data_IF_788434659053
#
_entry.id   IF_788434659053
#
_cell.length_a   1.000
_cell.length_b   1.000
_cell.length_c   1.000
_cell.angle_alpha   90.00
_cell.angle_beta   90.00
_cell.angle_gamma   90.00
#
_symmetry.space_group_name_H-M   'P 1'
#
loop_
_entity.id
_entity.type
_entity.pdbx_description
1 polymer ?
#
# COMPACT_ATOMS: atom_id res chain seq x y z
N UNK A 1 -3.09 -5.55 14.23
CA UNK A 1 -4.10 -6.41 13.81
C UNK A 1 -4.33 -7.52 12.21
N UNK A 2 -4.10 -8.47 12.11
CA UNK A 2 -3.46 -9.24 10.51
C UNK A 2 -3.99 -8.77 9.58
N UNK A 3 -3.60 -8.56 8.69
CA UNK A 3 -4.40 -8.34 7.26
C UNK A 3 -5.79 -8.80 6.84
N UNK A 4 -6.78 -8.90 6.76
CA UNK A 4 -8.01 -9.36 6.08
C UNK A 4 -8.15 -9.51 4.79
N UNK A 5 -8.55 -10.52 4.26
CA UNK A 5 -9.70 -10.51 3.14
C UNK A 5 -11.06 -10.73 3.27
N UNK A 6 -11.37 -10.16 2.03
CA UNK A 6 -12.46 -10.08 1.81
C UNK A 6 -13.57 -11.72 2.52
N UNK A 7 -12.93 -13.12 2.29
CA UNK A 7 -13.73 -13.96 2.37
C UNK A 7 -13.54 -14.14 4.40
N UNK A 8 -12.93 -13.47 4.64
CA UNK A 8 -12.72 -13.18 6.13
C UNK A 8 -13.46 -12.19 7.24
N UNK A 9 -13.92 -11.55 6.28
CA UNK A 9 -15.25 -10.68 6.64
C UNK A 9 -16.26 -11.72 7.39
N UNK A 10 -17.31 -10.75 8.35
CA UNK A 10 -18.54 -10.89 8.80
C UNK A 10 -19.38 -11.19 7.27
N UNK A 11 -20.32 -12.17 7.18
CA UNK A 11 -21.33 -12.33 5.72
C UNK A 11 -21.90 -11.13 5.51
N UNK A 12 -22.34 -9.89 6.51
CA UNK A 12 -23.43 -8.43 6.67
C UNK A 12 -21.79 -7.62 5.71
N UNK A 13 -20.74 -7.93 5.99
CA UNK A 13 -19.83 -7.31 5.18
C UNK A 13 -19.44 -7.55 3.79
N UNK A 14 -19.46 -8.79 4.06
CA UNK A 14 -18.80 -9.29 2.35
C UNK A 14 -20.59 -8.93 1.52
N UNK A 15 -21.43 -8.89 1.80
CA UNK A 15 -22.76 -8.24 0.95
C UNK A 15 -22.64 -7.15 1.00
N UNK A 16 -21.99 -6.03 1.80
CA UNK A 16 -21.87 -4.83 1.26
C UNK A 16 -21.02 -4.65 0.63
N UNK A 17 -19.61 -5.43 0.40
CA UNK A 17 -18.82 -5.45 -0.74
C UNK A 17 -19.09 -5.34 -1.71
N UNK A 18 -19.92 -6.79 -1.88
CA UNK A 18 -20.80 -6.80 -2.96
C UNK A 18 -21.55 -5.62 -3.65
N UNK A 19 -22.22 -5.22 -2.82
CA UNK A 19 -22.79 -4.22 -2.98
C UNK A 19 -22.10 -2.56 -3.53
N UNK A 20 -20.92 -3.01 -2.73
CA UNK A 20 -20.03 -1.53 -3.30
C UNK A 20 -19.70 -1.58 -4.82
N UNK A 21 -19.58 -3.40 -5.14
CA UNK A 21 -18.66 -3.59 -6.43
C UNK A 21 -20.04 -3.51 -7.38
N UNK A 22 -20.81 -3.76 -7.31
CA UNK A 22 -22.08 -3.48 -7.83
C UNK A 22 -22.61 -2.05 -8.46
N UNK A 23 -22.50 -1.03 -7.27
CA UNK A 23 -22.93 0.32 -7.21
C UNK A 23 -21.05 1.17 -8.15
N UNK A 24 -20.42 0.17 -8.24
CA UNK A 24 -19.27 0.90 -9.12
C UNK A 24 -19.37 0.32 -9.96
N UNK A 25 -19.99 -0.69 -10.70
CA UNK A 25 -19.74 -1.67 -11.95
C UNK A 25 -21.37 -0.03 -12.82
N UNK A 26 -22.30 0.30 -11.54
CA UNK A 26 -23.26 1.16 -12.66
C UNK A 26 -22.74 2.48 -12.41
N UNK A 27 -21.41 3.09 -12.59
CA UNK A 27 -20.81 4.27 -11.94
C UNK A 27 -21.31 5.11 -11.30
N UNK A 28 -21.84 4.62 -9.98
CA UNK A 28 -22.39 5.57 -8.71
C UNK A 28 -21.01 5.29 -8.00
N UNK A 29 -19.77 6.21 -8.28
CA UNK A 29 -18.64 6.26 -7.90
C UNK A 29 -18.58 6.71 -6.01
N UNK A 30 -19.44 7.66 -6.08
CA UNK A 30 -20.06 8.46 -4.64
C UNK A 30 -20.29 7.14 -3.48
N UNK A 31 -21.53 7.23 -4.25
CA UNK A 31 -22.01 6.19 -3.33
C UNK A 31 -21.55 4.82 -2.87
N UNK A 32 -20.30 4.22 -3.90
CA UNK A 32 -19.04 3.39 -3.91
C UNK A 32 -18.30 3.77 -2.95
N UNK A 33 -17.53 4.98 -2.78
CA UNK A 33 -16.81 5.28 -1.76
C UNK A 33 -17.38 5.52 -0.47
N UNK A 34 -18.99 5.58 -0.08
CA UNK A 34 -19.10 5.79 1.03
C UNK A 34 -19.47 4.83 1.71
N UNK A 35 -19.94 3.69 0.95
CA UNK A 35 -19.82 2.37 0.90
C UNK A 35 -18.92 1.34 1.72
N UNK A 36 -17.45 1.59 0.70
CA UNK A 36 -16.45 1.30 1.29
C UNK A 36 -15.95 1.71 3.03
N UNK A 37 -15.80 3.46 3.01
CA UNK A 37 -15.48 3.76 3.84
C UNK A 37 -16.03 3.23 5.24
N UNK A 38 -17.49 2.81 5.15
CA UNK A 38 -18.48 2.10 6.44
C UNK A 38 -17.76 0.97 6.47
N UNK A 39 -17.07 0.11 5.22
CA UNK A 39 -16.83 -1.34 5.72
C UNK A 39 -15.39 -1.24 6.49
N UNK A 40 -14.75 -0.09 5.99
CA UNK A 40 -12.96 0.56 6.06
C UNK A 40 -13.21 0.72 7.79
N UNK A 41 -14.72 1.23 7.89
CA UNK A 41 -14.52 1.86 9.54
C UNK A 41 -14.70 1.17 10.64
N UNK A 42 -14.98 -0.60 10.14
CA UNK A 42 -15.04 -1.94 10.68
C UNK A 42 -14.14 -2.32 10.44
N UNK A 43 -13.66 -2.67 9.64
CA UNK A 43 -12.41 -3.69 8.98
C UNK A 43 -11.43 -2.81 8.30
N UNK A 44 -10.48 -2.02 9.16
CA UNK A 44 -9.60 -1.19 8.59
C UNK A 44 -8.41 -1.78 7.67
N UNK A 45 -8.11 -2.91 8.32
CA UNK A 45 -7.13 -3.82 7.52
C UNK A 45 -7.53 -4.66 6.56
N UNK A 46 -8.74 -4.31 5.50
CA UNK A 46 -9.08 -5.27 4.33
C UNK A 46 -8.77 -4.24 3.13
N UNK A 47 -7.99 -4.90 2.53
CA UNK A 47 -7.00 -3.73 1.41
C UNK A 47 -7.77 -4.36 -0.06
N UNK A 48 -8.60 -5.22 -0.29
CA UNK A 48 -9.40 -4.99 -1.35
C UNK A 48 -10.70 -4.30 -1.42
N UNK A 49 -10.97 -3.84 -0.01
CA UNK A 49 -12.14 -2.49 -0.45
C UNK A 49 -11.21 -1.22 -0.26
N UNK A 50 -9.95 -1.54 0.58
CA UNK A 50 -9.23 -0.06 0.25
C UNK A 50 -8.55 0.13 -1.47
N UNK A 51 -8.86 -0.82 -2.23
CA UNK A 51 -8.22 -0.58 -3.41
C UNK A 51 -9.61 -0.13 -4.83
N UNK A 52 -10.82 -0.66 -4.23
CA UNK A 52 -12.35 -0.47 -4.86
C UNK A 52 -12.17 1.20 -4.51
N UNK A 53 -12.21 1.47 -2.76
CA UNK A 53 -12.78 2.63 -2.69
C UNK A 53 -11.19 3.73 -3.50
N UNK A 54 -10.07 3.42 -3.29
CA UNK A 54 -8.89 4.41 -4.45
C UNK A 54 -9.53 4.69 -5.97
N UNK A 55 -10.16 3.53 -6.50
CA UNK A 55 -10.43 3.18 -7.70
C UNK A 55 -11.90 3.91 -7.85
N UNK A 56 -12.71 3.81 -7.07
CA UNK A 56 -13.65 5.07 -7.31
C UNK A 56 -13.11 6.40 -7.15
N UNK A 57 -12.31 6.54 -6.26
CA UNK A 57 -12.03 8.17 -5.94
C UNK A 57 -11.33 8.30 -7.45
N UNK A 58 -10.19 7.76 -7.68
CA UNK A 58 -9.44 8.77 -8.96
C UNK A 58 -10.69 8.28 -10.28
N UNK A 59 -11.70 7.52 -10.45
CA UNK A 59 -12.80 7.94 -11.13
C UNK A 59 -13.68 8.93 -10.99
N UNK A 60 -14.06 8.78 -10.10
CA UNK A 60 -14.64 10.19 -9.44
C UNK A 60 -14.45 12.08 -9.09
N UNK A 61 -13.12 11.43 -9.09
CA UNK A 61 -12.05 12.54 -9.08
C UNK A 61 -12.18 13.09 -10.44
N UNK A 62 -11.60 12.33 -11.97
CA UNK A 62 -11.72 12.27 -12.85
C UNK A 62 -12.77 13.53 -13.40
N UNK A 63 -14.19 13.12 -13.03
CA UNK A 63 -15.02 13.73 -13.37
C UNK A 63 -15.41 15.14 -12.75
N UNK A 64 -14.88 15.31 -11.44
CA UNK A 64 -14.45 16.57 -11.06
C UNK A 64 -13.59 17.70 -11.14
N UNK A 65 -12.11 17.05 -11.89
CA UNK A 65 -11.17 17.78 -12.66
C UNK A 65 -10.81 18.30 -13.88
N UNK A 66 -12.53 18.87 -14.02
CA UNK A 66 -12.97 19.71 -15.40
C UNK A 66 -13.28 20.65 -14.54
N UNK A 67 -11.81 22.22 -14.72
CA UNK A 67 -12.03 23.22 -14.50
C UNK A 67 -12.41 24.31 -12.79
N UNK A 68 -12.69 23.61 -11.80
CA UNK A 68 -13.26 23.81 -10.99
C UNK A 68 -12.63 23.94 -9.88
N UNK A 69 -11.16 22.87 -9.77
CA UNK A 69 -10.30 21.86 -8.80
C UNK A 69 -9.78 22.53 -8.43
N UNK A 70 -8.85 23.32 -9.51
CA UNK A 70 -7.29 23.97 -9.49
C UNK A 70 -7.00 25.42 -8.48
N UNK A 71 -8.64 25.83 -7.97
CA UNK A 71 -8.37 26.77 -7.38
C UNK A 71 -8.52 26.53 -5.90
N UNK A 72 -9.42 25.57 -5.82
CA UNK A 72 -9.70 25.32 -4.08
C UNK A 72 -8.27 24.35 -3.11
N UNK A 73 -7.35 23.82 -4.29
CA UNK A 73 -6.39 22.68 -3.73
C UNK A 73 -5.22 23.04 -3.17
N UNK A 74 -5.44 24.30 -2.87
CA UNK A 74 -4.24 25.06 -1.55
C UNK A 74 -4.23 24.83 -0.23
N UNK A 75 -5.57 24.87 0.22
CA UNK A 75 -5.65 24.81 1.48
C UNK A 75 -4.76 23.43 2.37
N UNK A 76 -3.46 23.97 3.13
CA UNK A 76 -2.38 23.43 3.18
C UNK A 76 -2.77 22.03 4.11
N UNK A 77 -2.93 21.10 3.75
CA UNK A 77 -2.30 19.45 3.92
C UNK A 77 -1.67 19.59 5.75
N UNK A 78 -0.86 20.51 5.88
CA UNK A 78 0.06 21.10 6.96
C UNK A 78 -0.42 20.60 8.06
N UNK A 79 -1.72 20.99 8.90
CA UNK A 79 -1.80 20.50 10.19
C UNK A 79 -2.01 19.22 10.15
N UNK A 80 -2.92 18.13 9.17
CA UNK A 80 -2.82 16.62 9.40
C UNK A 80 -1.49 16.16 9.09
N UNK A 81 -0.54 16.40 8.28
CA UNK A 81 1.25 15.91 8.43
C UNK A 81 1.68 16.30 9.91
N UNK A 82 1.30 17.01 10.51
CA UNK A 82 1.87 17.30 11.96
C UNK A 82 1.30 16.14 12.86
N UNK A 83 0.01 15.96 12.69
CA UNK A 83 -0.71 15.25 13.72
C UNK A 83 -0.48 13.99 13.13
N UNK A 84 -0.32 13.44 12.19
CA UNK A 84 -0.25 12.13 11.34
C UNK A 84 0.79 11.62 11.87
N UNK A 85 2.22 12.10 11.53
CA UNK A 85 3.53 11.69 11.85
C UNK A 85 3.49 11.27 13.40
N UNK A 86 3.27 12.14 14.27
CA UNK A 86 3.26 12.02 15.62
C UNK A 86 2.04 11.00 16.29
N UNK A 87 1.15 10.34 15.66
CA UNK A 87 0.42 9.88 15.85
C UNK A 87 0.74 8.40 15.40
N UNK A 88 1.47 8.40 14.44
CA UNK A 88 2.32 6.86 13.69
C UNK A 88 2.95 6.09 15.21
N UNK A 89 3.34 6.74 15.87
CA UNK A 89 4.02 5.69 17.19
C UNK A 89 3.09 5.32 18.04
N UNK A 90 1.77 6.29 18.25
CA UNK A 90 1.29 5.85 19.49
C UNK A 90 0.04 5.32 18.95
N UNK A 91 -0.83 5.65 17.74
CA UNK A 91 -2.13 5.35 17.34
C UNK A 91 -1.73 5.36 15.99
N UNK A 92 -1.38 4.42 15.34
CA UNK A 92 -1.64 4.19 14.11
C UNK A 92 -2.49 4.04 13.31
N UNK A 93 -3.66 3.61 14.49
CA UNK A 93 -5.21 3.25 13.48
C UNK A 93 -5.67 5.01 13.48
N UNK A 94 -5.31 5.78 14.08
CA UNK A 94 -5.61 7.32 13.62
C UNK A 94 -4.79 7.89 12.63
N UNK A 95 -3.82 7.45 12.93
CA UNK A 95 -2.92 7.45 11.05
C UNK A 95 -3.63 7.22 9.90
N UNK A 96 -4.05 6.09 9.59
CA UNK A 96 -4.72 5.38 8.81
C UNK A 96 -5.68 6.11 8.09
N UNK A 97 -6.45 6.77 9.19
CA UNK A 97 -7.89 7.20 9.09
C UNK A 97 -7.62 9.12 8.79
N UNK A 98 -6.68 9.59 9.06
CA UNK A 98 -6.33 10.77 8.48
C UNK A 98 -5.81 10.67 7.59
N UNK A 99 -5.49 9.76 7.34
CA UNK A 99 -4.27 9.47 5.77
C UNK A 99 -5.75 9.44 4.60
N UNK A 100 -6.52 8.61 5.44
CA UNK A 100 -7.90 8.79 3.99
C UNK A 100 -8.62 9.90 4.18
N UNK A 101 -8.53 10.35 5.01
CA UNK A 101 -9.24 11.85 4.90
C UNK A 101 -8.44 13.00 3.82
N UNK A 102 -6.90 12.61 3.84
CA UNK A 102 -6.74 13.55 2.98
C UNK A 102 -6.72 13.29 1.53
N UNK A 103 -6.78 11.82 1.15
CA UNK A 103 -6.55 11.51 0.16
C UNK A 103 -8.28 11.43 -0.34
N UNK A 104 -9.61 11.27 0.40
CA UNK A 104 -10.61 11.99 0.05
C UNK A 104 -10.63 12.85 -0.40
N UNK A 105 -9.85 13.87 -0.09
CA UNK A 105 -9.80 15.24 -0.67
C UNK A 105 -8.84 15.41 -2.01
N UNK A 106 -7.83 14.38 -1.57
CA UNK A 106 -7.13 14.85 -3.12
C UNK A 106 -6.72 12.97 -3.03
N UNK A 107 -7.07 12.25 -4.26
CA UNK A 107 -6.65 10.75 -4.22
C UNK A 107 -5.29 10.39 -4.68
N UNK A 108 -4.61 11.56 -5.60
CA UNK A 108 -3.14 11.64 -5.70
C UNK A 108 -2.29 12.35 -4.74
N UNK A 109 -2.48 12.57 -3.28
CA UNK A 109 -1.78 13.40 -2.57
C UNK A 109 -0.61 12.49 -1.96
N UNK A 110 0.64 13.33 -2.42
CA UNK A 110 2.03 12.79 -1.92
C UNK A 110 1.73 12.45 -0.28
N UNK A 111 1.49 13.03 0.61
CA UNK A 111 1.36 13.23 2.14
C UNK A 111 0.62 12.38 2.42
N UNK A 112 -0.77 12.00 2.10
CA UNK A 112 -1.46 11.16 2.36
C UNK A 112 -1.45 9.54 1.87
N UNK A 113 -0.90 9.41 1.13
CA UNK A 113 -0.51 8.48 0.30
C UNK A 113 0.92 7.28 1.09
N UNK A 114 1.97 8.93 1.22
CA UNK A 114 3.14 8.38 2.87
C UNK A 114 2.68 7.98 3.83
N UNK A 115 1.88 8.31 4.48
CA UNK A 115 1.45 8.36 6.04
C UNK A 115 0.27 7.31 5.82
N UNK A 116 -0.30 7.08 4.77
CA UNK A 116 -0.91 5.42 5.02
C UNK A 116 -0.24 4.59 4.91
N UNK A 117 1.20 4.34 3.90
CA UNK A 117 1.97 3.63 4.03
C UNK A 117 2.81 3.39 5.34
N UNK A 118 3.04 4.44 5.68
CA UNK A 118 3.99 4.45 6.87
C UNK A 118 3.36 3.71 8.08
N UNK A 119 2.12 4.19 8.25
CA UNK A 119 1.09 3.84 9.33
C UNK A 119 0.71 2.24 8.97
N UNK A 120 0.48 2.10 7.61
CA UNK A 120 0.25 0.32 7.39
C UNK A 120 1.70 -0.38 7.61
N UNK A 121 2.63 -0.19 7.67
CA UNK A 121 3.89 -0.66 8.41
C UNK A 121 4.26 -0.93 9.67
N UNK A 122 3.70 0.08 10.26
CA UNK A 122 3.74 -0.22 11.78
C UNK A 122 2.53 -0.83 12.20
N UNK A 123 1.35 -1.14 11.78
CA UNK A 123 0.31 -1.80 11.70
C UNK A 123 0.48 -3.42 11.57
N UNK A 124 1.36 -3.69 10.89
CA UNK A 124 1.91 -5.30 9.43
C UNK A 124 0.90 -5.31 8.94
N UNK A 125 0.59 -4.16 8.19
CA UNK A 125 0.03 -4.84 6.47
C UNK A 125 0.52 -4.43 5.54
N UNK A 126 1.76 -5.13 5.41
CA UNK A 126 2.61 -4.93 4.00
C UNK A 126 2.32 -4.71 2.75
N UNK A 127 1.05 -5.55 2.72
CA UNK A 127 0.23 -5.34 1.23
C UNK A 127 -0.51 -4.20 0.92
N UNK A 128 -0.95 -3.67 2.54
CA UNK A 128 -1.37 -2.19 2.32
C UNK A 128 -0.10 -1.10 2.13
N UNK A 129 0.80 -1.45 2.37
CA UNK A 129 1.51 -0.57 2.53
C UNK A 129 2.10 -0.56 1.55
N UNK A 130 2.22 -2.09 0.96
CA UNK A 130 3.18 -1.96 -0.98
C UNK A 130 2.31 -0.93 -1.61
N UNK A 131 0.62 -1.45 -1.71
CA UNK A 131 -0.10 -0.23 -2.48
C UNK A 131 -0.50 1.38 -2.11
N UNK A 132 0.42 1.86 -1.07
CA UNK A 132 0.24 2.87 -0.67
C UNK A 132 1.46 3.84 -1.26
N UNK A 133 2.36 2.72 -1.25
CA UNK A 133 3.50 3.37 -1.58
C UNK A 133 3.87 3.15 -3.32
N UNK A 134 3.29 2.06 -3.87
CA UNK A 134 3.23 1.75 -5.45
C UNK A 134 2.32 3.16 -6.30
N UNK A 135 1.28 3.72 -5.27
CA UNK A 135 0.63 4.93 -5.71
C UNK A 135 1.49 5.87 -5.49
N UNK A 136 1.83 6.45 -4.77
CA UNK A 136 3.29 7.11 -4.43
C UNK A 136 4.16 7.35 -5.16
N UNK A 137 4.74 6.06 -5.61
CA UNK A 137 5.82 6.45 -6.95
C UNK A 137 5.41 6.52 -8.60
N UNK A 138 4.14 6.15 -8.22
CA UNK A 138 2.97 7.07 -9.81
C UNK A 138 3.37 8.34 -9.78
N UNK A 139 2.76 9.29 -8.44
CA UNK A 139 2.94 10.62 -8.26
C UNK A 139 4.42 11.10 -8.31
N UNK A 140 5.79 10.26 -7.79
CA UNK A 140 7.13 10.81 -7.73
C UNK A 140 7.65 9.70 -7.62
N UNK A 141 8.06 9.78 -9.63
CA UNK A 141 8.39 8.47 -9.27
C UNK A 141 10.22 8.51 -9.46
N UNK A 142 10.88 9.57 -9.31
CA UNK A 142 12.19 9.74 -9.25
C UNK A 142 12.31 9.86 -7.43
N UNK A 143 11.46 9.95 -6.78
CA UNK A 143 12.02 10.21 -5.25
C UNK A 143 12.89 8.84 -4.33
N UNK A 144 13.30 8.83 -4.28
CA UNK A 144 14.43 8.44 -3.65
C UNK A 144 13.95 7.57 -2.35
N UNK A 145 13.23 8.68 -1.60
CA UNK A 145 12.93 8.36 -0.13
C UNK A 145 11.74 7.71 -0.31
N UNK A 146 10.68 7.67 -1.67
CA UNK A 146 9.69 6.79 -1.92
C UNK A 146 10.12 5.45 -2.33
N UNK A 147 11.29 5.21 -3.14
CA UNK A 147 11.53 4.03 -3.45
C UNK A 147 11.93 2.75 -2.37
N UNK A 148 13.36 3.78 -1.54
CA UNK A 148 13.37 3.00 -0.25
C UNK A 148 11.97 2.66 0.71
N UNK A 149 11.22 3.23 1.11
CA UNK A 149 10.01 3.35 1.54
C UNK A 149 8.99 1.49 1.02
N UNK A 150 9.08 2.11 -0.24
CA UNK A 150 8.40 0.65 -1.61
C UNK A 150 9.09 -0.50 -1.19
N UNK A 151 10.59 -0.79 -0.68
CA UNK A 151 11.01 -1.70 -1.03
C UNK A 151 11.12 -2.24 0.38
N UNK A 152 11.28 -1.42 1.46
CA UNK A 152 10.92 -1.62 2.87
C UNK A 152 9.32 -2.93 2.97
N UNK A 153 8.32 -1.66 2.37
CA UNK A 153 7.12 -2.76 2.57
C UNK A 153 7.17 -4.16 1.45
N UNK A 154 7.71 -3.98 0.39
CA UNK A 154 7.71 -5.41 -0.07
C UNK A 154 8.97 -6.24 0.33
N UNK A 155 9.80 -6.06 1.16
CA UNK A 155 10.10 -7.22 2.32
C UNK A 155 9.38 -7.82 2.98
N UNK A 156 8.44 -6.81 3.88
CA UNK A 156 8.04 -6.75 4.63
C UNK A 156 6.51 -8.02 4.26
N UNK A 157 6.05 -7.12 2.82
CA UNK A 157 5.51 -8.76 2.02
C UNK A 157 6.17 -9.80 1.60
N UNK A 158 7.30 -10.21 2.13
CA UNK A 158 7.86 -10.96 1.42
C UNK A 158 8.55 -11.26 -0.02
N UNK A 159 8.28 -9.85 -0.65
CA UNK A 159 8.73 -9.56 -1.52
C UNK A 159 10.42 -9.30 -2.41
N UNK A 160 11.52 -10.11 -1.98
CA UNK A 160 12.33 -9.76 -1.55
C UNK A 160 13.03 -9.36 -3.17
N UNK A 161 12.86 -10.12 -4.08
CA UNK A 161 13.27 -9.57 -5.79
C UNK A 161 13.08 -8.49 -5.88
N UNK A 162 11.14 -7.79 -5.58
CA UNK A 162 11.10 -6.59 -5.74
C UNK A 162 11.62 -5.46 -5.13
N UNK A 163 12.27 -5.73 -3.82
CA UNK A 163 12.93 -4.77 -2.93
C UNK A 163 14.14 -4.53 -3.25
N UNK A 164 14.84 -5.31 -3.85
CA UNK A 164 16.00 -5.46 -4.69
C UNK A 164 16.15 -4.69 -5.87
N UNK A 165 14.95 -4.43 -6.50
CA UNK A 165 14.93 -3.62 -8.20
C UNK A 165 15.00 -2.41 -7.50
N UNK A 166 13.89 -2.42 -6.61
CA UNK A 166 14.08 -0.56 -5.70
C UNK A 166 14.94 -0.16 -5.06
N UNK A 167 15.61 -0.77 -3.91
CA UNK A 167 17.08 -0.66 -3.96
C UNK A 167 17.84 0.19 -4.76
N UNK A 168 17.87 -0.83 -6.14
CA UNK A 168 19.17 -0.47 -6.93
C UNK A 168 18.62 1.19 -8.17
N UNK A 169 17.34 0.83 -7.89
CA UNK A 169 17.15 2.14 -8.33
C UNK A 169 17.03 3.54 -7.73
N UNK A 170 16.89 3.45 -6.32
CA UNK A 170 17.23 4.22 -5.69
C UNK A 170 18.73 4.82 -5.65
N UNK A 171 19.41 3.64 -5.32
CA UNK A 171 21.09 3.51 -6.17
C UNK A 171 21.53 4.27 -7.14
N UNK A 172 20.75 3.74 -8.07
CA UNK A 172 21.01 5.08 -9.17
C UNK A 172 20.69 6.32 -9.45
N UNK A 173 19.80 6.83 -8.70
CA UNK A 173 19.43 7.97 -8.25
C UNK A 173 20.48 8.89 -7.50
N UNK A 174 20.61 8.06 -6.03
CA UNK A 174 21.49 8.82 -5.14
C UNK A 174 22.24 7.38 -4.45
N UNK A 175 23.80 7.37 -5.46
CA UNK A 175 24.55 6.30 -4.90
C UNK A 175 24.75 5.96 -3.65
N UNK A 176 24.99 7.26 -2.97
CA UNK A 176 25.75 7.47 -1.03
C UNK A 176 24.41 7.62 -0.72
N UNK A 177 23.45 7.00 -1.33
CA UNK A 177 22.46 6.78 0.34
C UNK A 177 22.25 5.93 0.77
N UNK A 178 22.57 5.84 2.05
CA UNK A 178 23.20 4.97 3.52
C UNK A 178 22.07 3.61 3.50
N UNK A 179 20.74 4.53 3.37
CA UNK A 179 19.17 3.95 3.75
C UNK A 179 18.76 3.05 2.44
N UNK A 180 19.26 3.04 1.02
CA UNK A 180 18.98 2.20 -0.11
C UNK A 180 19.97 1.10 -0.09
N UNK A 181 21.59 1.51 0.22
CA UNK A 181 22.24 0.52 0.86
C UNK A 181 22.20 -0.65 1.52
N UNK A 182 21.35 -0.39 2.83
CA UNK A 182 20.89 -1.12 3.81
C UNK A 182 20.16 -1.94 3.08
N UNK A 183 18.99 -1.51 2.71
CA UNK A 183 17.63 -2.33 1.70
C UNK A 183 18.54 -3.33 1.21
N UNK A 184 19.35 -3.13 -0.08
CA UNK A 184 19.61 -3.89 -0.60
C UNK A 184 20.51 -4.94 -0.75
N UNK A 185 21.13 -5.12 0.57
CA UNK A 185 21.98 -5.95 1.09
C UNK A 185 21.12 -6.71 2.30
N UNK A 186 19.53 -6.01 2.99
CA UNK A 186 18.47 -6.64 3.56
C UNK A 186 17.27 -7.52 3.08
N UNK A 187 17.44 -7.08 1.52
CA UNK A 187 16.90 -7.96 0.43
C UNK A 187 17.76 -8.74 -0.29
N UNK A 188 18.90 -8.87 -0.63
CA UNK A 188 19.66 -9.58 -1.37
C UNK A 188 19.94 -11.05 -0.28
N UNK A 189 20.15 -10.93 0.93
CA UNK A 189 20.14 -11.82 2.20
C UNK A 189 18.66 -12.80 2.31
N UNK A 190 17.04 -11.84 2.12
CA UNK A 190 16.23 -12.29 2.05
C UNK A 190 15.93 -13.12 1.02
N UNK A 191 16.49 -12.82 -0.31
CA UNK A 191 16.04 -13.50 -1.08
C UNK A 191 17.35 -14.83 -1.32
N UNK A 192 18.24 -14.57 -0.91
CA UNK A 192 19.16 -15.81 -1.13
C UNK A 192 18.87 -16.64 0.25
N UNK A 193 18.68 -16.13 1.05
CA UNK A 193 17.15 -17.39 2.06
C UNK A 193 16.30 -17.88 1.85
N UNK A 194 15.40 -17.23 0.55
CA UNK A 194 14.67 -17.91 -0.37
C UNK A 194 14.96 -18.91 -0.53
N UNK A 195 16.18 -18.18 -1.91
CA UNK A 195 16.41 -19.28 -2.79
C UNK A 195 16.97 -20.91 -1.82
N UNK A 196 17.73 -20.25 -1.31
CA UNK A 196 18.65 -21.85 -0.31
C UNK A 196 17.49 -22.88 -0.03
N UNK A 197 16.33 -22.50 0.74
CA UNK A 197 15.49 -23.02 0.88
C UNK A 197 14.68 -23.76 0.28
N UNK A 198 14.65 -23.83 -1.25
CA UNK A 198 14.00 -23.93 -2.36
C UNK A 198 14.98 -25.52 -2.94
N UNK A 199 16.37 -25.16 -2.66
CA UNK A 199 17.61 -26.11 -2.85
C UNK A 199 17.37 -27.14 -2.24
N UNK A 200 17.30 -26.78 -1.13
CA UNK A 200 17.51 -28.19 0.03
C UNK A 200 16.15 -29.15 -0.20
N UNK A 201 15.02 -28.48 -0.62
CA UNK A 201 13.79 -29.06 -1.11
C UNK A 201 13.58 -29.88 -2.11
N UNK A 202 14.25 -29.65 -2.96
CA UNK A 202 14.21 -30.13 -4.65
C UNK A 202 14.79 -31.36 -4.66
N UNK A 203 15.82 -31.93 -4.43
CA UNK A 203 17.04 -32.61 -4.60
C UNK A 203 16.70 -34.14 -3.79
N UNK A 204 16.19 -34.35 -2.94
CA UNK A 204 15.84 -35.52 -2.48
C UNK A 204 15.11 -36.53 -3.05
N UNK A 205 13.39 -35.81 -3.53
CA UNK A 205 12.71 -36.78 -4.35
C UNK A 205 13.31 -37.29 -5.54
N UNK A 206 14.48 -36.48 -6.18
CA UNK A 206 14.80 -36.88 -7.70
C UNK A 206 16.09 -37.91 -7.66
N UNK A 207 16.40 -38.72 -6.61
CA UNK A 207 17.38 -39.59 -5.98
C UNK A 207 16.52 -41.18 -5.46
N UNK A 208 15.30 -40.92 -5.90
CA UNK A 208 14.71 -42.07 -5.32
C UNK A 208 13.91 -42.74 -6.26
N UNK A 209 15.04 -42.76 -7.57
CA UNK A 209 14.04 -44.18 -8.69
C UNK A 209 15.11 -45.04 -8.36
N UNK A 210 14.78 -46.57 -8.38
CA UNK A 210 15.06 -47.59 -7.99
C UNK A 210 15.83 -48.04 -9.68
N UNK A 211 16.91 -48.02 -9.57
CA UNK A 211 17.56 -48.88 -10.69
C UNK A 211 17.11 -50.24 -10.51
N UNK A 212 16.48 -50.64 -12.12
CA UNK A 212 16.50 -51.72 -12.69
C UNK A 212 16.44 -53.11 -12.06
#
# INVERSE_FOLDING_TARGET
MPEQSVASLEPRLQKQVESARTAFERGNFAYTVELCGAVLATAPGCLPVRKLQRTAQLKGAGARTGFLAQALGRVSSAPFLLTGRAALAKEPLKAVASAERMLAADPRDAAGLRLLGDAALALAWPETAVFAFEALREVAPDDVATLVALGRAQLAAGRAAQAVHCAEAALRLEPIHGAAQALLKDASVAESLRQGRWEEGGDFRAKVRPTS
#
